data_IF_320540903812
#
_entry.id   IF_320540903812
#
_cell.length_a   1.000
_cell.length_b   1.000
_cell.length_c   1.000
_cell.angle_alpha   90.00
_cell.angle_beta   90.00
_cell.angle_gamma   90.00
#
_symmetry.space_group_name_H-M   'P 1'
#
loop_
_entity.id
_entity.type
_entity.pdbx_description
1 polymer ?
#
# COMPACT_ATOMS: atom_id res chain seq x y z
N UNK A 1 -16.35 0.83 -34.68
CA UNK A 1 -15.41 0.96 -33.30
C UNK A 1 -14.13 1.54 -33.25
N UNK A 2 -14.40 2.28 -32.13
CA UNK A 2 -12.82 2.90 -32.37
C UNK A 2 -13.08 2.81 -30.27
N UNK A 3 -12.34 1.97 -29.81
CA UNK A 3 -11.79 2.17 -28.35
C UNK A 3 -10.15 2.76 -28.72
N UNK A 4 -10.81 4.12 -28.07
CA UNK A 4 -9.63 4.86 -27.84
C UNK A 4 -9.29 4.43 -26.77
N UNK A 5 -7.93 3.41 -26.59
CA UNK A 5 -7.03 3.55 -25.51
C UNK A 5 -6.24 4.25 -25.23
N UNK A 6 -6.63 5.66 -24.76
CA UNK A 6 -5.76 6.02 -23.73
C UNK A 6 -6.21 6.37 -22.50
N UNK A 7 -5.98 5.42 -22.07
CA UNK A 7 -5.72 5.17 -20.18
C UNK A 7 -4.69 4.38 -19.76
N UNK A 8 -3.60 5.04 -19.10
CA UNK A 8 -2.59 4.20 -18.73
C UNK A 8 -3.30 3.33 -17.82
N UNK A 9 -2.49 2.11 -18.62
CA UNK A 9 -2.65 0.50 -18.13
C UNK A 9 -3.10 0.48 -16.21
N UNK A 10 -3.67 -0.39 -16.36
CA UNK A 10 -4.15 -0.20 -14.55
C UNK A 10 -3.53 -2.06 -14.62
N UNK A 11 -2.22 -1.52 -13.45
CA UNK A 11 -1.55 -2.85 -12.93
C UNK A 11 -2.56 -4.06 -12.75
N UNK A 12 -3.51 -3.43 -11.71
CA UNK A 12 -4.24 -4.48 -11.24
C UNK A 12 -5.57 -4.88 -11.96
N UNK A 13 -6.10 -4.48 -12.87
CA UNK A 13 -6.98 -5.14 -14.14
C UNK A 13 -6.36 -5.45 -14.83
N UNK A 14 -5.36 -5.38 -15.30
CA UNK A 14 -3.98 -6.14 -16.08
C UNK A 14 -4.05 -7.41 -15.71
N UNK A 15 -4.17 -7.71 -14.07
CA UNK A 15 -3.51 -8.86 -13.76
C UNK A 15 -5.00 -9.43 -13.40
N UNK A 16 -5.75 -8.85 -12.74
CA UNK A 16 -6.85 -9.52 -12.18
C UNK A 16 -8.40 -8.81 -12.91
N UNK A 17 -8.55 -9.36 -14.64
CA UNK A 17 -9.61 -9.04 -15.40
C UNK A 17 -10.66 -8.70 -14.77
N UNK A 18 -11.54 -9.63 -14.03
CA UNK A 18 -12.42 -10.20 -13.54
C UNK A 18 -12.81 -9.62 -12.33
N UNK A 19 -12.32 -8.79 -11.45
CA UNK A 19 -12.81 -8.49 -10.37
C UNK A 19 -14.25 -7.38 -10.18
N UNK A 20 -14.55 -7.28 -9.33
CA UNK A 20 -15.51 -6.37 -8.66
C UNK A 20 -14.75 -4.49 -9.03
N UNK A 21 -15.61 -3.70 -8.80
CA UNK A 21 -15.23 -2.63 -8.59
C UNK A 21 -15.08 -2.03 -7.23
N UNK A 22 -15.44 -2.66 -6.60
CA UNK A 22 -15.43 -2.63 -4.50
C UNK A 22 -13.80 -3.63 -4.58
N UNK A 23 -13.75 -4.84 -5.03
CA UNK A 23 -12.38 -5.59 -5.12
C UNK A 23 -11.08 -4.56 -5.37
N UNK A 24 -11.61 -4.24 -6.67
CA UNK A 24 -10.51 -2.89 -7.04
C UNK A 24 -9.83 -1.65 -6.42
N UNK A 25 -11.40 -1.50 -5.87
CA UNK A 25 -11.08 -0.45 -4.84
C UNK A 25 -9.93 -0.56 -3.60
N UNK A 26 -10.32 -1.96 -2.85
CA UNK A 26 -9.45 -2.36 -1.80
C UNK A 26 -7.95 -2.48 -2.41
N UNK A 27 -7.86 -3.48 -3.34
CA UNK A 27 -6.60 -3.34 -3.92
C UNK A 27 -5.55 -2.18 -4.21
N UNK A 28 -6.30 -1.01 -4.77
CA UNK A 28 -5.64 0.36 -4.68
C UNK A 28 -5.59 1.18 -3.40
N UNK A 29 -6.12 0.64 -2.44
CA UNK A 29 -5.77 1.46 -1.54
C UNK A 29 -4.50 0.47 -0.90
N UNK A 30 -4.24 -1.04 -0.72
CA UNK A 30 -3.52 -1.57 -0.58
C UNK A 30 -2.07 -0.86 -1.09
N UNK A 31 -2.41 -0.89 -2.84
CA UNK A 31 -1.36 -0.61 -3.79
C UNK A 31 -0.45 0.73 -3.19
N UNK A 32 -1.35 2.21 -3.01
CA UNK A 32 -0.71 3.20 -2.45
C UNK A 32 -0.51 3.45 -1.49
N UNK A 33 -1.00 2.71 -0.39
CA UNK A 33 -0.23 2.43 0.56
C UNK A 33 1.46 2.47 0.77
N UNK A 34 1.36 1.25 0.10
CA UNK A 34 2.67 0.44 -0.32
C UNK A 34 3.54 1.12 -0.89
N UNK A 35 3.37 2.14 -2.08
CA UNK A 35 4.24 3.59 -2.93
C UNK A 35 4.46 4.18 -1.81
N UNK A 36 3.57 4.47 -1.15
CA UNK A 36 3.80 5.46 -0.02
C UNK A 36 5.07 5.01 0.89
N UNK A 37 4.66 4.26 1.45
CA UNK A 37 6.00 3.27 2.02
C UNK A 37 7.41 3.43 1.53
N UNK A 38 7.40 2.89 0.17
CA UNK A 38 8.44 2.70 -0.94
C UNK A 38 9.41 3.84 -1.26
N UNK A 39 8.56 4.90 -1.48
CA UNK A 39 8.67 6.45 -1.58
C UNK A 39 9.47 7.00 -0.06
N UNK A 40 8.90 6.58 0.94
CA UNK A 40 9.81 7.34 2.60
C UNK A 40 10.98 5.94 2.87
N UNK A 41 10.94 5.51 2.36
CA UNK A 41 12.09 4.20 3.18
C UNK A 41 13.75 4.90 2.61
N UNK A 42 13.78 5.81 1.73
CA UNK A 42 15.16 6.12 1.61
C UNK A 42 15.35 7.18 2.43
N UNK A 43 14.05 8.29 2.65
CA UNK A 43 13.80 9.38 3.65
C UNK A 43 14.26 8.64 4.81
N UNK A 44 13.98 7.83 5.72
CA UNK A 44 14.41 7.49 7.17
C UNK A 44 15.37 6.99 7.33
N UNK A 45 16.54 8.11 7.24
CA UNK A 45 17.61 7.59 7.89
C UNK A 45 18.12 7.38 9.24
N UNK A 46 17.73 8.29 10.05
CA UNK A 46 17.69 9.07 11.12
C UNK A 46 16.04 7.74 11.93
N UNK A 47 15.51 7.36 11.61
CA UNK A 47 14.87 6.86 11.99
C UNK A 47 14.39 5.15 12.00
N UNK A 48 15.32 4.50 12.16
CA UNK A 48 15.33 2.72 12.48
C UNK A 48 13.99 2.18 12.56
N UNK A 49 13.13 2.65 13.41
CA UNK A 49 11.72 1.85 13.95
C UNK A 49 10.69 1.77 12.63
N UNK A 50 10.38 3.99 12.39
CA UNK A 50 9.66 4.00 11.46
C UNK A 50 10.29 3.07 9.98
N UNK A 51 11.36 2.82 9.84
CA UNK A 51 12.14 2.27 8.60
C UNK A 51 11.62 0.84 8.35
N UNK A 52 11.72 0.19 10.03
CA UNK A 52 10.76 -1.38 9.91
C UNK A 52 9.74 -1.39 9.66
N UNK A 53 8.61 -0.39 9.82
CA UNK A 53 7.78 0.10 9.91
C UNK A 53 7.17 -0.30 8.51
N UNK A 54 8.00 0.71 7.78
CA UNK A 54 7.61 0.82 6.26
C UNK A 54 8.20 -0.57 5.68
N UNK A 55 8.90 -1.26 6.04
CA UNK A 55 9.07 -2.26 5.04
C UNK A 55 8.34 -3.44 5.50
N UNK A 56 7.69 -3.78 6.79
CA UNK A 56 7.19 -4.50 6.94
C UNK A 56 5.63 -4.19 6.50
N UNK A 57 5.16 -2.75 6.49
CA UNK A 57 3.92 -2.76 5.35
C UNK A 57 4.07 -3.06 3.98
N UNK A 58 5.13 -2.65 3.48
CA UNK A 58 5.76 -3.16 1.75
C UNK A 58 5.49 -4.87 1.41
N UNK A 59 6.27 -5.37 2.38
CA UNK A 59 5.55 -6.88 2.42
C UNK A 59 4.61 -7.30 2.63
N UNK A 60 3.93 -6.93 3.94
CA UNK A 60 2.22 -7.24 3.60
C UNK A 60 1.87 -6.85 2.47
N UNK A 61 1.23 -5.41 2.12
CA UNK A 61 0.89 -5.12 1.05
C UNK A 61 1.35 -5.55 -0.34
N UNK A 62 2.64 -6.09 -1.06
CA UNK A 62 3.10 -6.76 -1.81
C UNK A 62 2.72 -8.06 -2.10
N UNK A 63 2.16 -8.96 -0.75
CA UNK A 63 1.47 -10.23 -0.97
C UNK A 63 0.22 -10.42 -1.37
N UNK A 64 -0.43 -8.89 -0.48
CA UNK A 64 -2.14 -9.35 -0.62
C UNK A 64 -2.10 -8.48 -1.49
N UNK A 65 -1.50 -7.72 -2.50
CA UNK A 65 -2.52 -6.97 -3.77
C UNK A 65 -2.71 -7.93 -4.94
N UNK A 66 -2.09 -9.07 -5.19
CA UNK A 66 -2.55 -9.66 -6.19
C UNK A 66 -2.68 -11.18 -5.75
N UNK A 67 -2.78 -11.41 -4.47
CA UNK A 67 -3.34 -12.79 -3.90
C UNK A 67 -5.22 -12.81 -3.68
N UNK A 68 -5.26 -14.05 -4.02
CA UNK A 68 -7.04 -14.57 -3.99
C UNK A 68 -7.17 -14.15 -2.71
N UNK A 69 -8.54 -13.31 -2.78
CA UNK A 69 -9.18 -12.81 -1.25
C UNK A 69 -10.47 -12.52 -1.43
N UNK A 70 -11.39 -12.10 -0.38
CA UNK A 70 -12.16 -12.07 -0.04
C UNK A 70 -12.28 -10.19 -0.31
N UNK A 71 -13.22 -9.75 -0.45
CA UNK A 71 -13.60 -8.23 -0.11
C UNK A 71 -13.22 -7.61 1.32
N UNK A 72 -13.78 -8.55 2.13
CA UNK A 72 -13.49 -8.24 3.87
C UNK A 72 -12.52 -8.57 4.19
N UNK A 73 -11.62 -9.52 3.60
CA UNK A 73 -10.33 -9.70 3.96
C UNK A 73 -9.10 -8.74 3.74
N UNK A 74 -9.64 -7.96 2.02
CA UNK A 74 -8.88 -6.76 1.55
C UNK A 74 -9.13 -5.64 2.15
N UNK A 75 -10.57 -5.45 2.50
CA UNK A 75 -10.92 -4.38 3.68
C UNK A 75 -9.90 -4.30 4.96
N UNK A 76 -9.47 -5.22 5.03
CA UNK A 76 -9.25 -5.55 6.55
C UNK A 76 -7.80 -5.40 6.46
N UNK A 77 -7.26 -5.81 5.45
CA UNK A 77 -5.52 -5.12 5.01
C UNK A 77 -5.18 -3.90 4.53
N UNK A 78 -6.41 -3.41 3.66
CA UNK A 78 -5.95 -2.15 3.63
C UNK A 78 -6.30 -1.27 4.62
N UNK A 79 -7.12 -1.19 5.84
CA UNK A 79 -7.26 -0.85 7.00
C UNK A 79 -5.55 -1.36 7.78
N UNK A 80 -5.42 -2.05 7.57
CA UNK A 80 -3.88 -2.88 8.79
C UNK A 80 -2.92 -1.98 7.91
N UNK A 81 -2.69 -1.72 6.68
CA UNK A 81 -1.67 -1.19 6.01
C UNK A 81 -1.75 0.24 6.14
N UNK A 82 -2.75 1.36 5.95
CA UNK A 82 -3.23 2.53 6.71
C UNK A 82 -2.90 3.01 8.30
N UNK A 83 -3.13 1.89 8.79
CA UNK A 83 -3.02 1.97 10.12
C UNK A 83 -0.76 1.44 10.47
N UNK A 84 -0.33 0.95 9.82
CA UNK A 84 1.10 1.25 9.63
C UNK A 84 1.65 2.09 9.26
N UNK A 85 1.39 2.62 8.16
CA UNK A 85 1.50 4.24 7.81
C UNK A 85 1.49 5.10 8.99
N UNK A 86 -0.08 5.35 9.82
CA UNK A 86 -0.01 6.26 10.74
C UNK A 86 1.26 6.06 11.97
N UNK A 87 1.37 4.60 12.41
CA UNK A 87 2.18 4.14 13.26
C UNK A 87 3.87 4.44 12.88
N UNK A 88 4.35 4.17 11.82
CA UNK A 88 5.51 4.66 11.10
C UNK A 88 5.79 6.09 10.61
N UNK A 89 4.60 7.03 10.78
CA UNK A 89 4.88 8.33 10.88
C UNK A 89 4.73 8.84 12.32
N UNK A 90 4.62 8.65 13.40
CA UNK A 90 4.25 8.73 14.86
C UNK A 90 6.00 8.16 15.13
N UNK A 91 6.39 7.03 14.86
CA UNK A 91 7.74 6.76 15.14
C UNK A 91 8.54 7.36 14.53
N UNK A 92 8.90 7.77 13.59
CA UNK A 92 9.62 8.87 12.83
C UNK A 92 9.58 10.40 13.39
N UNK A 93 8.46 11.06 14.18
CA UNK A 93 8.61 11.98 14.95
C UNK A 93 9.48 11.96 16.30
N UNK A 94 8.93 10.95 16.66
CA UNK A 94 9.39 10.27 18.34
C UNK A 94 11.12 9.65 17.80
N UNK A 95 11.66 9.29 16.90
CA UNK A 95 12.89 8.87 16.73
C UNK A 95 13.50 9.98 16.42
N UNK A 96 13.09 11.21 16.09
CA UNK A 96 13.45 12.42 15.07
C UNK A 96 13.21 14.24 16.34
N UNK A 97 12.97 13.36 17.63
CA UNK A 97 12.73 14.84 18.46
C UNK A 97 13.76 14.85 18.93
N UNK A 98 14.49 16.35 19.19
CA UNK A 98 15.30 17.28 19.41
C UNK A 98 15.55 16.78 21.22
N UNK A 99 16.95 16.52 21.57
CA UNK A 99 16.90 16.48 22.76
C UNK A 99 16.83 17.44 23.79
#
# INVERSE_FOLDING_TARGET
MTHKFDKTLDPIRVFLPNISDDEHKQRDRIRVARNIATAKIPKLKEAPYARQLCWILVDTATEWMLSPATISALEMVAEQCRRLLIVAETSEMLETLPE
#
